data_IF_984710720659
#
_entry.id   IF_984710720659
#
_cell.length_a   1.000
_cell.length_b   1.000
_cell.length_c   1.000
_cell.angle_alpha   90.00
_cell.angle_beta   90.00
_cell.angle_gamma   90.00
#
_symmetry.space_group_name_H-M   'P 1'
#
loop_
_entity.id
_entity.type
_entity.pdbx_description
1 polymer ?
#
# COMPACT_ATOMS: atom_id res chain seq x y z
N UNK A 1 -8.10 -1.19 2.82
CA UNK A 1 -6.57 -2.27 2.13
C UNK A 1 -7.06 -3.55 1.49
N UNK A 2 -6.76 -3.79 0.05
CA UNK A 2 -7.33 -4.33 -0.91
C UNK A 2 -6.79 -5.64 -0.66
N UNK A 3 -5.74 -6.01 -0.98
CA UNK A 3 -4.77 -7.25 -1.30
C UNK A 3 -3.33 -7.54 -0.52
N UNK A 4 -3.47 -8.76 -0.20
CA UNK A 4 -1.54 -8.66 0.56
C UNK A 4 -1.24 -9.85 -0.26
N UNK A 5 -0.09 -9.38 -0.75
CA UNK A 5 0.77 -10.51 -1.38
C UNK A 5 2.07 -10.48 -1.23
N UNK A 6 3.33 -12.15 -1.40
CA UNK A 6 4.11 -11.73 -0.61
C UNK A 6 5.49 -10.96 -0.64
N UNK A 7 4.74 -9.86 -1.81
CA UNK A 7 5.97 -8.80 -2.04
C UNK A 7 5.65 -7.45 -1.45
N UNK A 8 4.47 -7.53 -0.99
CA UNK A 8 3.61 -6.11 -0.50
C UNK A 8 2.28 -6.44 -0.20
N UNK A 9 1.86 -4.80 0.04
CA UNK A 9 0.35 -4.79 0.55
C UNK A 9 -0.06 -3.62 -0.74
N UNK A 10 -1.24 -4.20 -1.13
CA UNK A 10 -2.08 -3.21 -2.14
C UNK A 10 -3.13 -2.76 -1.32
N UNK A 11 -2.93 -1.19 -1.41
CA UNK A 11 -3.89 -0.49 -0.38
C UNK A 11 -4.86 0.73 -1.62
N UNK A 12 -5.94 -0.06 -1.35
CA UNK A 12 -6.97 1.29 -2.49
C UNK A 12 -6.97 2.49 -2.12
N UNK A 13 -6.29 3.55 -2.77
CA UNK A 13 -6.08 5.18 -2.09
C UNK A 13 -7.09 5.94 -2.47
N UNK A 14 -8.02 5.29 -3.59
CA UNK A 14 -8.92 5.78 -4.72
C UNK A 14 -9.38 5.06 -5.89
N UNK A 15 -11.20 4.94 -6.15
CA UNK A 15 -12.04 5.04 -6.77
C UNK A 15 -10.91 4.69 -8.11
N UNK A 16 -10.76 2.66 -8.44
CA UNK A 16 -9.87 2.42 -9.58
C UNK A 16 -8.61 2.64 -9.44
N UNK A 17 -7.76 3.51 -8.10
CA UNK A 17 -6.42 3.52 -8.29
C UNK A 17 -5.96 2.82 -7.12
N UNK A 18 -5.09 1.69 -7.34
CA UNK A 18 -4.46 1.09 -5.98
C UNK A 18 -3.06 1.20 -6.19
N UNK A 19 -2.35 1.27 -4.61
CA UNK A 19 -1.34 2.02 -4.22
C UNK A 19 -0.20 0.48 -3.71
N UNK A 20 1.00 0.35 -3.83
CA UNK A 20 1.50 -0.63 -3.47
C UNK A 20 2.61 -0.28 -2.64
N UNK A 21 2.54 -0.71 -1.18
CA UNK A 21 3.43 -0.77 -0.23
C UNK A 21 4.31 -1.69 -0.17
N UNK A 22 5.69 -1.73 -0.90
CA UNK A 22 5.91 -2.86 -0.31
C UNK A 22 6.27 -3.28 1.34
N UNK A 23 6.85 -4.86 1.10
CA UNK A 23 7.10 -5.48 2.72
C UNK A 23 7.97 -4.73 3.12
N UNK A 24 9.12 -4.18 2.51
CA UNK A 24 10.57 -4.12 2.98
C UNK A 24 10.32 -2.48 4.03
N UNK A 25 9.32 -1.67 3.55
CA UNK A 25 8.90 -0.80 4.19
C UNK A 25 7.46 -1.15 4.85
N UNK A 26 6.89 -2.12 5.12
CA UNK A 26 5.83 -2.22 5.93
C UNK A 26 6.26 -1.83 7.05
N UNK A 27 5.67 -1.41 8.15
CA UNK A 27 6.06 -1.21 9.87
C UNK A 27 5.51 -2.20 10.66
N UNK A 28 4.89 -2.95 10.25
CA UNK A 28 4.13 -4.39 10.36
C UNK A 28 4.43 -5.53 9.66
N UNK A 29 4.85 -6.97 10.45
CA UNK A 29 4.70 -7.84 10.02
C UNK A 29 3.48 -8.17 8.42
N UNK A 30 4.17 -8.29 8.14
CA UNK A 30 3.24 -8.95 6.65
C UNK A 30 1.85 -9.84 7.34
N UNK A 31 2.36 -10.81 8.02
CA UNK A 31 1.10 -12.21 8.72
C UNK A 31 0.50 -11.17 10.23
N UNK A 32 1.17 -10.23 10.25
CA UNK A 32 0.04 -9.67 11.27
C UNK A 32 -0.62 -8.51 10.29
N UNK A 33 -0.78 -8.10 9.49
CA UNK A 33 -1.16 -7.52 8.39
C UNK A 33 -2.79 -8.07 7.94
N UNK A 34 -3.77 -7.75 8.35
CA UNK A 34 -5.48 -8.19 7.40
C UNK A 34 -5.88 -7.19 7.00
N UNK A 35 -6.58 -8.06 6.15
CA UNK A 35 -7.57 -7.39 5.09
C UNK A 35 -8.82 -5.96 6.31
N UNK A 36 -8.51 -4.59 6.22
CA UNK A 36 -9.60 -4.32 6.87
C UNK A 36 -8.66 -3.15 7.82
N UNK A 37 -7.67 -3.24 8.11
CA UNK A 37 -6.42 -2.55 8.67
C UNK A 37 -6.40 -1.21 7.82
N UNK A 38 -6.11 -0.30 8.69
CA UNK A 38 -5.90 1.22 8.47
C UNK A 38 -4.40 1.71 8.73
N UNK A 39 -3.49 1.65 7.56
CA UNK A 39 -2.67 2.61 7.47
C UNK A 39 -1.99 3.66 7.39
N UNK A 40 -1.49 4.46 8.28
CA UNK A 40 -1.02 5.82 8.07
C UNK A 40 0.06 5.36 7.00
N UNK A 41 -0.07 6.12 5.75
CA UNK A 41 0.67 6.22 4.45
C UNK A 41 1.05 7.36 3.91
N UNK A 42 2.29 7.44 3.09
CA UNK A 42 2.43 8.73 2.50
C UNK A 42 2.62 7.97 1.05
N UNK A 43 2.12 9.24 0.28
CA UNK A 43 2.20 8.46 -1.62
C UNK A 43 3.53 9.42 -1.58
N UNK A 44 4.02 8.59 -2.10
CA UNK A 44 6.10 9.07 -2.59
C UNK A 44 5.82 9.30 -4.20
N UNK A 45 5.27 8.47 -4.94
CA UNK A 45 5.36 8.94 -5.93
C UNK A 45 3.49 8.54 -6.76
N UNK A 46 3.57 9.40 -7.91
CA UNK A 46 2.03 8.95 -8.66
C UNK A 46 2.11 8.39 -10.23
N UNK A 47 2.01 7.40 -10.79
CA UNK A 47 1.66 7.28 -11.94
C UNK A 47 0.45 7.21 -12.63
N UNK A 48 0.13 8.28 -13.09
CA UNK A 48 -1.19 8.68 -13.79
C UNK A 48 -1.03 7.92 -15.03
N UNK A 49 -0.41 7.23 -15.94
CA UNK A 49 -0.74 6.46 -16.59
C UNK A 49 -1.39 5.11 -16.62
N UNK A 50 -0.52 4.72 -15.60
CA UNK A 50 -0.72 3.14 -15.30
C UNK A 50 -2.04 3.22 -13.60
N UNK A 51 -2.38 4.26 -13.60
CA UNK A 51 -3.59 4.47 -12.21
C UNK A 51 -2.80 4.01 -11.01
N UNK A 52 -1.09 4.12 -11.13
CA UNK A 52 -0.36 3.57 -9.84
C UNK A 52 0.18 4.54 -8.68
N UNK A 53 0.10 4.10 -7.70
CA UNK A 53 0.75 5.12 -6.85
C UNK A 53 1.53 4.39 -5.59
N UNK A 54 3.12 4.98 -5.67
CA UNK A 54 3.83 4.40 -4.96
C UNK A 54 3.92 5.19 -3.08
N UNK A 55 3.55 4.01 -2.53
CA UNK A 55 3.04 4.39 -1.16
C UNK A 55 4.90 3.97 -0.16
N UNK A 56 4.68 4.99 0.50
CA UNK A 56 5.75 4.64 1.92
C UNK A 56 5.16 4.76 3.43
N UNK A 57 5.63 4.26 4.43
CA UNK A 57 5.25 4.56 5.62
C UNK A 57 5.18 5.98 5.93
N UNK A 58 3.91 6.47 6.90
CA UNK A 58 4.69 7.76 7.58
C UNK A 58 4.97 7.44 8.56
N UNK A 59 6.44 7.86 8.66
CA UNK A 59 7.23 8.25 10.11
C UNK A 59 6.15 8.14 10.75
#
# INVERSE_FOLDING_TARGET
MEKITPIGLFLEVAEDISGLLPKAECPAELDSVKVGDQYSVVVTSINLQERRVALSPAD
#
